data_IF_392376893194
#
_entry.id   IF_392376893194
#
_cell.length_a   1.000
_cell.length_b   1.000
_cell.length_c   1.000
_cell.angle_alpha   90.00
_cell.angle_beta   90.00
_cell.angle_gamma   90.00
#
_symmetry.space_group_name_H-M   'P 1'
#
loop_
_entity.id
_entity.type
_entity.pdbx_description
1 polymer ?
#
# COMPACT_ATOMS: atom_id res chain seq x y z
N UNK A 1 -18.77 8.10 1.85
CA UNK A 1 -17.84 9.09 2.06
C UNK A 1 -16.49 8.06 1.76
N UNK A 2 -15.49 8.56 0.94
CA UNK A 2 -13.76 8.13 0.37
C UNK A 2 -13.44 7.93 1.96
N UNK A 3 -13.38 6.73 2.67
CA UNK A 3 -12.25 7.03 3.89
C UNK A 3 -11.07 6.27 3.39
N UNK A 4 -10.68 6.96 2.94
CA UNK A 4 -8.90 7.28 3.32
C UNK A 4 -8.65 7.20 4.74
N UNK A 5 -8.09 5.66 5.26
CA UNK A 5 -7.53 5.96 6.57
C UNK A 5 -6.88 6.65 7.09
N UNK A 6 -6.46 7.88 7.56
CA UNK A 6 -5.44 8.29 8.09
C UNK A 6 -4.06 7.29 8.40
N UNK A 7 -4.52 6.22 8.81
CA UNK A 7 -3.54 5.22 8.98
C UNK A 7 -3.24 4.53 7.36
N UNK A 8 -3.70 4.02 6.61
CA UNK A 8 -3.55 3.66 5.26
C UNK A 8 -2.55 4.75 4.62
N UNK A 9 -2.63 6.30 5.02
CA UNK A 9 -2.03 6.99 3.88
C UNK A 9 -0.82 7.25 4.55
N UNK A 10 -0.64 6.70 6.49
CA UNK A 10 0.88 7.36 6.93
C UNK A 10 1.39 5.74 6.27
N UNK A 11 0.66 4.45 6.01
CA UNK A 11 1.67 3.35 5.95
C UNK A 11 2.16 3.47 4.28
N UNK A 12 1.30 3.84 3.53
CA UNK A 12 1.25 4.32 2.07
C UNK A 12 2.53 5.23 1.72
N UNK A 13 2.75 6.42 2.83
CA UNK A 13 3.58 7.31 2.89
C UNK A 13 5.23 6.37 3.16
N UNK A 14 5.42 5.58 4.24
CA UNK A 14 5.93 4.50 4.74
C UNK A 14 6.75 4.08 3.32
N UNK A 15 5.56 3.32 2.51
CA UNK A 15 6.68 2.58 1.28
C UNK A 15 7.20 3.67 0.17
N UNK A 16 6.41 4.70 0.35
CA UNK A 16 6.78 6.02 -0.97
C UNK A 16 7.89 6.53 -0.11
N UNK A 17 8.78 5.97 0.87
CA UNK A 17 9.56 6.28 1.39
C UNK A 17 10.98 5.43 1.78
N UNK A 18 10.27 4.44 1.44
CA UNK A 18 11.15 3.02 1.38
C UNK A 18 12.43 3.13 1.02
N UNK A 19 12.46 4.01 -0.35
CA UNK A 19 13.44 3.59 -1.49
C UNK A 19 13.27 2.26 -2.04
N UNK A 20 12.68 1.46 -2.22
CA UNK A 20 12.50 0.22 -3.06
C UNK A 20 11.36 0.58 -4.27
N UNK A 21 12.48 0.65 -5.57
CA UNK A 21 11.65 0.98 -6.67
C UNK A 21 10.37 -0.26 -6.98
N UNK A 22 9.59 -1.16 -6.34
CA UNK A 22 8.71 -2.07 -6.57
C UNK A 22 7.53 -1.53 -5.67
N UNK A 23 8.00 -0.79 -4.78
CA UNK A 23 6.31 0.17 -3.95
C UNK A 23 6.85 1.54 -3.24
N UNK A 24 7.78 2.25 -3.76
CA UNK A 24 8.33 3.77 -3.13
C UNK A 24 7.21 4.19 -4.67
N UNK A 25 7.47 4.03 -6.17
CA UNK A 25 7.24 4.70 -7.14
C UNK A 25 5.53 5.02 -7.18
N UNK A 26 4.87 3.51 -7.27
CA UNK A 26 3.40 3.52 -7.25
C UNK A 26 3.14 3.64 -5.36
N UNK A 27 3.47 3.53 -4.64
CA UNK A 27 2.86 4.32 -3.59
C UNK A 27 2.52 5.67 -3.70
N UNK A 28 3.50 6.17 -3.87
CA UNK A 28 4.04 8.07 -4.84
C UNK A 28 3.17 8.32 -5.11
N UNK A 29 2.34 7.85 -6.37
CA UNK A 29 1.50 7.61 -7.18
C UNK A 29 0.60 7.73 -6.89
N UNK A 30 -0.05 6.97 -5.99
CA UNK A 30 -1.47 6.83 -5.42
C UNK A 30 -1.30 7.65 -4.67
N UNK A 31 -0.64 8.39 -3.63
CA UNK A 31 -0.78 9.57 -2.51
C UNK A 31 -1.07 10.96 -3.64
N UNK A 32 -0.44 10.94 -4.76
CA UNK A 32 -0.61 11.66 -5.94
C UNK A 32 -2.40 11.96 -6.43
N UNK A 33 -3.06 10.62 -6.28
CA UNK A 33 -3.69 10.34 -6.92
C UNK A 33 -3.57 9.89 -8.72
N UNK A 34 -2.37 9.63 -9.02
CA UNK A 34 -2.43 9.20 -10.33
C UNK A 34 -2.27 7.76 -10.61
N UNK A 35 -2.68 7.00 -9.68
CA UNK A 35 -3.07 5.67 -9.39
C UNK A 35 -3.91 5.29 -8.59
N UNK A 36 -5.16 4.26 -9.10
CA UNK A 36 -6.35 3.54 -8.20
C UNK A 36 -5.59 2.68 -7.41
N UNK A 37 -6.63 2.49 -6.30
CA UNK A 37 -6.76 1.70 -5.30
C UNK A 37 -6.42 0.11 -5.61
N UNK A 38 -7.15 -0.16 -7.44
CA UNK A 38 -6.99 -1.62 -7.42
C UNK A 38 -5.74 -1.70 -8.07
N UNK A 39 -5.30 -0.80 -8.73
CA UNK A 39 -3.55 -0.84 -9.37
C UNK A 39 -2.59 -0.81 -8.06
N UNK A 40 -2.43 -0.54 -7.14
CA UNK A 40 -2.02 -0.44 -5.98
C UNK A 40 -1.70 -1.47 -5.40
N UNK A 41 -2.76 -2.14 -4.93
CA UNK A 41 -3.43 -3.55 -4.32
C UNK A 41 -2.30 -4.64 -4.90
N UNK A 42 -2.26 -5.09 -6.44
CA UNK A 42 -1.38 -6.34 -6.96
C UNK A 42 0.05 -5.77 -6.61
N UNK A 43 0.79 -4.64 -6.08
CA UNK A 43 1.75 -4.49 -5.96
C UNK A 43 2.03 -4.65 -4.90
N UNK A 44 1.52 -4.23 -4.21
CA UNK A 44 1.78 -4.59 -2.86
C UNK A 44 1.56 -5.80 -2.07
N UNK A 45 0.58 -7.11 -2.70
CA UNK A 45 0.88 -8.29 -2.55
C UNK A 45 2.05 -8.80 -3.28
N UNK A 46 2.70 -8.65 -3.92
CA UNK A 46 4.29 -8.87 -4.40
C UNK A 46 5.07 -8.59 -3.61
N UNK A 47 4.60 -7.03 -2.58
CA UNK A 47 5.95 -6.80 -2.03
C UNK A 47 5.86 -7.52 -0.57
N UNK A 48 4.72 -7.80 -0.36
CA UNK A 48 4.55 -8.74 0.97
C UNK A 48 4.81 -10.29 0.66
N UNK A 49 4.27 -10.60 -0.34
CA UNK A 49 5.26 -12.11 -1.13
C UNK A 49 6.70 -11.77 -1.19
N UNK A 50 7.58 -10.64 -1.04
CA UNK A 50 9.16 -10.57 -1.28
C UNK A 50 9.26 -10.24 0.10
N UNK A 51 9.15 -9.95 1.10
CA UNK A 51 9.29 -8.95 1.81
C UNK A 51 8.24 -9.16 3.43
N UNK A 52 7.00 -9.26 3.38
CA UNK A 52 5.89 -9.77 3.95
C UNK A 52 5.88 -10.99 4.78
N UNK A 53 7.46 -11.48 5.14
CA UNK A 53 7.58 -12.56 5.82
C UNK A 53 9.33 -11.92 6.59
N UNK A 54 9.72 -11.52 5.81
CA UNK A 54 11.24 -11.04 6.13
C UNK A 54 11.51 -10.34 7.78
N UNK A 55 10.08 -10.42 8.63
CA UNK A 55 10.41 -9.99 9.95
C UNK A 55 10.77 -8.68 10.25
N UNK A 56 10.67 -8.09 8.99
CA UNK A 56 10.75 -6.30 9.48
C UNK A 56 9.21 -5.59 9.71
N UNK A 57 9.31 -4.41 10.45
CA UNK A 57 8.46 -3.69 10.04
C UNK A 57 7.52 -3.59 9.39
N UNK A 58 7.86 -3.78 7.61
CA UNK A 58 6.91 -3.65 6.98
C UNK A 58 6.09 -5.10 6.73
N UNK A 59 6.42 -6.01 7.42
CA UNK A 59 5.53 -7.07 7.39
C UNK A 59 3.73 -6.92 8.11
N UNK A 60 4.19 -6.45 8.65
CA UNK A 60 2.82 -5.68 9.46
C UNK A 60 1.56 -4.56 8.58
N UNK A 61 2.92 -3.79 7.76
CA UNK A 61 2.16 -2.84 7.32
C UNK A 61 1.50 -3.18 6.02
N UNK A 62 2.03 -4.34 4.96
CA UNK A 62 1.44 -4.72 3.75
C UNK A 62 0.25 -5.56 4.07
N UNK A 63 0.05 -5.78 5.24
CA UNK A 63 -1.23 -6.61 5.27
C UNK A 63 -2.43 -6.37 5.69
N UNK A 64 -2.18 -4.62 6.49
CA UNK A 64 -2.49 -3.62 7.13
C UNK A 64 -3.25 -2.92 5.49
N UNK A 65 -2.41 -2.10 5.02
CA UNK A 65 -2.56 -1.56 3.66
C UNK A 65 -3.33 -2.58 2.67
N UNK A 66 -3.19 -3.89 2.46
CA UNK A 66 -3.95 -4.53 1.19
C UNK A 66 -5.45 -5.14 1.97
N UNK A 67 -5.36 -5.12 3.26
CA UNK A 67 -6.49 -4.98 3.64
C UNK A 67 -8.03 -3.90 3.97
N UNK A 68 -7.18 -3.25 3.90
CA UNK A 68 -7.41 -1.50 4.02
C UNK A 68 -8.03 -0.82 2.36
N UNK A 69 -6.69 -1.50 1.32
CA UNK A 69 -7.28 -1.14 0.07
C UNK A 69 -8.39 -1.97 -0.87
N UNK A 70 -8.10 -3.74 0.23
CA UNK A 70 -10.28 -4.06 -0.18
C UNK A 70 -10.79 -4.01 0.31
N UNK A 71 -10.80 -3.00 1.56
CA UNK A 71 -12.29 -2.07 1.78
C UNK A 71 -12.56 -1.48 0.48
N UNK A 72 -11.51 -0.54 -0.13
CA UNK A 72 -12.21 1.07 -0.33
C UNK A 72 -12.62 -0.06 -1.93
N UNK A 73 -11.56 -0.70 -3.13
CA UNK A 73 -12.14 -1.35 -4.18
C UNK A 73 -13.63 -2.14 -4.17
N UNK A 74 -13.90 -2.61 -2.63
CA UNK A 74 -15.06 -3.50 -2.99
C UNK A 74 -16.08 -2.46 -2.58
N UNK A 75 -15.91 -1.00 -2.29
CA UNK A 75 -16.78 -0.36 -2.25
C UNK A 75 -17.66 0.65 -3.52
N UNK A 76 -16.97 0.20 -4.49
CA UNK A 76 -17.03 1.16 -5.93
C UNK A 76 -18.27 0.50 -6.67
#
# INVERSE_FOLDING_TARGET
MSVKSEELTMIITKFADSGWDLIDEPSRAWLEGRMSSEELLPILMEADLECGSCGCEFDSLYKIAITELLQITSAE
#
